data_IF_269693100250
#
_entry.id   IF_269693100250
#
_cell.length_a   1.000
_cell.length_b   1.000
_cell.length_c   1.000
_cell.angle_alpha   90.00
_cell.angle_beta   90.00
_cell.angle_gamma   90.00
#
_symmetry.space_group_name_H-M   'P 1'
#
loop_
_entity.id
_entity.type
_entity.pdbx_description
1 polymer ?
#
# COMPACT_ATOMS: atom_id res chain seq x y z
N UNK A 1 -9.74 -24.32 3.29
CA UNK A 1 -9.63 -24.20 4.22
C UNK A 1 -8.50 -23.84 4.41
N UNK A 2 -7.52 -23.06 5.12
CA UNK A 2 -6.62 -22.88 5.64
C UNK A 2 -6.86 -22.83 7.34
N UNK A 3 -6.16 -23.45 7.86
CA UNK A 3 -5.84 -23.40 9.33
C UNK A 3 -4.14 -23.07 9.91
N UNK A 4 -3.75 -21.90 11.08
CA UNK A 4 -2.46 -22.30 11.43
C UNK A 4 -3.10 -22.47 12.86
N UNK A 5 -1.63 -22.59 13.76
CA UNK A 5 -1.55 -23.46 14.58
C UNK A 5 -0.89 -22.66 15.87
N UNK A 6 -1.84 -22.26 16.54
CA UNK A 6 -1.61 -21.05 17.26
C UNK A 6 -1.38 -21.77 18.94
N UNK A 7 -0.11 -21.30 20.26
CA UNK A 7 -0.70 -21.79 21.35
C UNK A 7 -1.80 -20.64 22.01
N UNK A 8 -2.38 -21.51 23.08
CA UNK A 8 -3.25 -21.00 23.80
C UNK A 8 -2.60 -20.70 25.39
N UNK A 9 -2.88 -19.73 25.81
CA UNK A 9 -3.30 -19.58 27.57
C UNK A 9 -2.02 -20.72 28.28
N UNK A 10 -3.42 -21.76 27.92
CA UNK A 10 -2.92 -22.85 28.60
C UNK A 10 -2.00 -23.93 28.23
N UNK A 11 -1.45 -23.55 26.84
CA UNK A 11 -0.33 -24.14 26.68
C UNK A 11 -0.74 -25.56 25.42
N UNK A 12 -1.82 -25.59 25.21
CA UNK A 12 -2.14 -26.50 24.39
C UNK A 12 -2.41 -25.70 22.57
N UNK A 13 -2.42 -26.78 21.54
CA UNK A 13 -2.13 -26.08 20.44
C UNK A 13 -4.03 -25.91 19.74
N UNK A 14 -3.81 -24.44 19.58
CA UNK A 14 -5.77 -24.26 19.06
C UNK A 14 -5.36 -23.88 17.13
N UNK A 15 -6.60 -24.14 17.10
CA UNK A 15 -6.65 -23.75 15.19
C UNK A 15 -7.27 -22.85 15.00
N UNK A 16 -6.40 -21.97 14.55
CA UNK A 16 -7.12 -20.81 13.81
C UNK A 16 -7.17 -20.77 12.45
N UNK A 17 -9.13 -20.91 12.12
CA UNK A 17 -9.11 -20.63 10.85
C UNK A 17 -8.94 -19.54 10.28
N UNK A 18 -8.23 -19.31 8.90
CA UNK A 18 -8.56 -18.37 8.13
C UNK A 18 -9.77 -18.19 6.85
N UNK A 19 -10.52 -17.40 7.14
CA UNK A 19 -11.52 -17.68 6.34
C UNK A 19 -11.42 -15.99 5.17
N UNK A 20 -11.62 -16.60 4.37
CA UNK A 20 -12.52 -15.27 3.02
C UNK A 20 -13.84 -14.89 3.23
N UNK A 21 -14.19 -13.95 2.84
CA UNK A 21 -15.58 -13.06 3.08
C UNK A 21 -16.86 -14.11 2.65
N UNK A 22 -16.73 -15.02 1.70
CA UNK A 22 -17.56 -16.00 1.52
C UNK A 22 -17.68 -17.03 2.27
N UNK A 23 -16.61 -17.57 2.60
CA UNK A 23 -16.49 -18.67 3.55
C UNK A 23 -16.84 -18.28 4.96
N UNK A 24 -16.65 -17.12 5.34
CA UNK A 24 -16.94 -16.66 6.83
C UNK A 24 -18.47 -16.29 6.89
N UNK A 25 -19.40 -15.71 5.52
CA UNK A 25 -20.66 -15.62 5.44
C UNK A 25 -21.63 -16.78 5.09
N UNK A 26 -21.08 -17.69 4.79
CA UNK A 26 -21.98 -19.01 4.77
C UNK A 26 -21.24 -19.47 6.34
N UNK A 27 -20.14 -19.57 6.81
CA UNK A 27 -20.37 -20.29 7.99
C UNK A 27 -21.10 -19.56 9.19
N UNK A 28 -21.50 -18.25 8.90
CA UNK A 28 -22.03 -17.76 9.55
C UNK A 28 -23.70 -18.16 9.85
N UNK A 29 -24.27 -18.47 8.08
CA UNK A 29 -25.26 -18.44 8.53
C UNK A 29 -26.40 -20.15 8.95
N UNK A 30 -25.05 -20.95 9.57
CA UNK A 30 -24.97 -21.80 9.92
C UNK A 30 -25.36 -21.57 11.40
N UNK A 31 -25.52 -20.62 12.03
CA UNK A 31 -25.32 -20.20 13.53
C UNK A 31 -26.72 -19.33 13.60
N UNK A 32 -27.25 -19.93 15.19
CA UNK A 32 -28.43 -19.44 15.13
C UNK A 32 -28.04 -17.92 15.68
N UNK A 33 -29.49 -17.73 15.73
CA UNK A 33 -29.78 -15.61 16.01
C UNK A 33 -30.10 -15.55 17.35
N UNK A 34 -28.92 -16.09 18.62
CA UNK A 34 -29.37 -15.92 19.94
C UNK A 34 -28.72 -14.60 19.54
N UNK A 35 -29.20 -13.44 20.93
CA UNK A 35 -28.92 -12.16 21.22
C UNK A 35 -27.30 -11.39 20.43
N UNK A 36 -25.90 -12.22 21.38
CA UNK A 36 -24.72 -12.57 21.04
C UNK A 36 -24.43 -12.53 20.00
N UNK A 37 -24.91 -13.73 18.95
CA UNK A 37 -24.64 -14.11 17.44
C UNK A 37 -24.80 -12.59 16.87
N UNK A 38 -26.37 -12.38 16.94
CA UNK A 38 -26.91 -11.09 16.00
C UNK A 38 -25.67 -9.69 16.19
N UNK A 39 -25.11 -9.63 17.30
CA UNK A 39 -24.09 -8.23 17.42
C UNK A 39 -22.96 -8.57 17.03
N UNK A 40 -22.54 -9.84 16.76
CA UNK A 40 -21.50 -10.71 16.50
C UNK A 40 -21.47 -10.37 14.62
N UNK A 41 -22.78 -10.67 14.65
CA UNK A 41 -23.22 -10.95 12.77
C UNK A 41 -23.04 -9.48 12.27
N UNK A 42 -23.66 -8.10 13.24
CA UNK A 42 -23.70 -6.85 12.32
C UNK A 42 -22.32 -6.65 12.24
N UNK A 43 -21.17 -6.80 13.24
CA UNK A 43 -20.19 -5.93 13.79
C UNK A 43 -19.02 -6.83 12.33
N UNK A 44 -19.78 -7.89 12.23
CA UNK A 44 -18.64 -9.18 11.18
C UNK A 44 -19.23 -8.66 9.47
N UNK A 45 -20.46 -8.16 9.63
CA UNK A 45 -20.79 -7.42 8.31
C UNK A 45 -20.38 -5.88 8.29
N UNK A 46 -19.98 -4.91 8.99
CA UNK A 46 -19.79 -3.60 8.90
C UNK A 46 -18.16 -3.88 8.73
N UNK A 47 -17.33 -4.75 9.13
CA UNK A 47 -15.90 -4.86 9.25
C UNK A 47 -15.61 -5.15 7.53
N UNK A 48 -16.54 -6.28 6.88
CA UNK A 48 -16.89 -6.52 5.67
C UNK A 48 -16.98 -5.21 4.51
N UNK A 49 -17.95 -4.85 4.67
CA UNK A 49 -18.19 -3.20 4.24
C UNK A 49 -17.05 -2.15 4.11
N UNK A 50 -16.49 -1.79 5.67
CA UNK A 50 -14.92 -1.33 5.49
C UNK A 50 -14.09 -1.13 5.09
N UNK A 51 -14.00 -2.68 5.25
CA UNK A 51 -12.46 -3.39 3.92
C UNK A 51 -12.79 -3.37 2.70
N UNK A 52 -14.23 -3.22 2.25
CA UNK A 52 -14.36 -3.39 1.00
C UNK A 52 -14.11 -1.64 0.52
N UNK A 53 -14.71 -0.94 1.17
CA UNK A 53 -14.87 0.66 0.81
C UNK A 53 -12.95 1.01 0.50
N UNK A 54 -12.17 0.74 1.86
CA UNK A 54 -11.28 0.38 1.43
C UNK A 54 -9.94 -0.14 0.47
N UNK A 55 -10.36 -1.21 0.36
CA UNK A 55 -10.27 -1.87 -0.85
C UNK A 55 -10.18 -1.20 -2.37
N UNK A 56 -11.55 -0.91 -2.63
CA UNK A 56 -12.02 0.18 -3.56
C UNK A 56 -11.18 1.69 -3.66
N UNK A 57 -11.00 2.03 -2.28
CA UNK A 57 -10.62 3.12 -2.39
C UNK A 57 -8.64 3.57 -3.10
N UNK A 58 -8.08 1.79 -2.37
CA UNK A 58 -6.78 1.61 -2.77
C UNK A 58 -7.26 1.29 -4.32
N UNK A 59 -8.18 0.42 -5.05
CA UNK A 59 -8.12 0.51 -6.18
C UNK A 59 -8.17 1.60 -7.32
N UNK A 60 -9.05 2.47 -6.63
CA UNK A 60 -9.05 3.89 -7.63
C UNK A 60 -7.98 4.47 -7.32
N UNK A 61 -7.24 4.55 -6.65
CA UNK A 61 -5.82 5.08 -6.53
C UNK A 61 -4.45 4.90 -7.24
N UNK A 62 -5.09 3.54 -7.50
CA UNK A 62 -4.07 2.75 -8.14
C UNK A 62 -4.71 3.12 -9.94
N UNK A 63 -5.70 3.22 -10.02
CA UNK A 63 -6.05 3.70 -11.75
C UNK A 63 -5.18 5.01 -11.83
N UNK A 64 -5.52 5.48 -11.09
CA UNK A 64 -4.84 7.41 -11.03
C UNK A 64 -3.61 7.29 -11.28
N UNK A 65 -3.06 6.89 -10.46
CA UNK A 65 -0.96 6.59 -10.36
C UNK A 65 -0.46 5.93 -11.41
N UNK A 66 -1.59 5.07 -12.14
CA UNK A 66 -1.06 4.16 -13.53
C UNK A 66 -0.53 4.89 -14.82
N UNK A 67 -1.70 6.06 -14.79
CA UNK A 67 -1.25 7.67 -15.74
C UNK A 67 0.04 8.63 -15.66
N UNK A 68 0.19 8.56 -14.45
CA UNK A 68 1.37 9.33 -13.40
C UNK A 68 2.46 8.76 -13.94
N UNK A 69 2.57 7.11 -13.21
CA UNK A 69 3.99 6.13 -13.33
C UNK A 69 4.46 5.88 -14.64
N UNK A 70 3.07 6.05 -16.04
CA UNK A 70 3.07 6.36 -17.31
C UNK A 70 4.46 7.24 -17.92
N UNK A 71 3.82 8.59 -17.41
CA UNK A 71 4.58 10.22 -17.91
C UNK A 71 6.04 9.59 -17.23
N UNK A 72 6.08 9.30 -16.01
CA UNK A 72 7.69 9.62 -14.96
C UNK A 72 8.45 8.55 -15.85
N UNK A 73 7.72 7.03 -16.15
CA UNK A 73 8.89 6.36 -17.09
C UNK A 73 9.32 7.11 -18.23
N UNK A 74 7.99 7.79 -18.80
CA UNK A 74 8.49 8.62 -20.13
C UNK A 74 9.19 9.66 -19.65
N UNK A 75 9.33 10.66 -18.80
CA UNK A 75 10.11 11.67 -18.95
C UNK A 75 11.86 10.93 -18.62
N UNK A 76 11.85 9.75 -17.72
CA UNK A 76 13.05 9.43 -16.89
C UNK A 76 13.92 8.35 -18.56
N UNK A 77 13.05 8.18 -19.68
CA UNK A 77 13.31 7.70 -21.19
C UNK A 77 14.06 9.03 -21.93
N UNK A 78 13.36 9.81 -21.44
CA UNK A 78 13.59 11.11 -22.53
C UNK A 78 14.83 11.74 -21.92
N UNK A 79 15.36 12.01 -20.56
CA UNK A 79 16.49 12.31 -19.84
C UNK A 79 17.78 11.58 -20.23
N UNK A 80 18.33 12.55 -20.19
CA UNK A 80 20.07 12.88 -21.02
C UNK A 80 20.80 12.21 -19.79
N UNK A 81 20.41 12.86 -18.75
CA UNK A 81 21.51 12.71 -17.46
C UNK A 81 21.36 12.14 -16.68
N UNK A 82 20.32 10.38 -17.08
CA UNK A 82 19.83 9.59 -15.97
C UNK A 82 20.92 9.32 -15.15
N UNK A 83 20.81 8.89 -13.86
CA UNK A 83 21.79 7.75 -12.93
C UNK A 83 21.34 6.50 -13.59
N UNK A 84 22.36 5.32 -13.21
CA UNK A 84 22.18 4.23 -13.20
C UNK A 84 21.07 3.47 -12.93
N UNK A 85 20.19 3.16 -13.37
CA UNK A 85 18.86 2.74 -12.36
C UNK A 85 17.93 3.35 -12.19
N UNK A 86 17.80 4.78 -13.02
CA UNK A 86 16.96 5.95 -13.12
C UNK A 86 15.83 5.37 -11.98
N UNK A 87 15.04 4.87 -12.60
CA UNK A 87 13.65 4.45 -12.40
C UNK A 87 13.51 4.17 -10.84
N UNK A 88 14.32 2.88 -10.14
CA UNK A 88 14.26 2.29 -9.28
C UNK A 88 15.04 3.61 -8.17
N UNK A 89 15.72 4.37 -8.68
CA UNK A 89 16.45 5.32 -7.47
C UNK A 89 15.98 6.53 -7.54
N UNK A 90 14.56 7.33 -8.45
CA UNK A 90 13.38 7.82 -8.25
C UNK A 90 12.43 7.45 -7.50
N UNK A 91 12.32 6.33 -7.68
CA UNK A 91 11.28 5.76 -6.92
C UNK A 91 11.52 5.48 -5.13
N UNK A 92 12.62 5.28 -4.43
CA UNK A 92 13.29 5.31 -3.17
C UNK A 92 13.56 6.18 -2.93
N UNK A 93 13.87 7.30 -3.66
CA UNK A 93 14.27 8.28 -3.47
C UNK A 93 13.04 8.97 -2.84
N UNK A 94 11.65 9.32 -3.77
CA UNK A 94 10.39 9.87 -3.57
C UNK A 94 9.42 9.08 -2.25
N UNK A 95 9.98 7.47 -2.43
CA UNK A 95 9.49 7.12 -0.85
C UNK A 95 10.47 7.53 0.24
N UNK A 96 11.42 7.79 0.08
CA UNK A 96 12.56 8.62 1.56
C UNK A 96 11.75 9.47 1.68
N UNK A 97 11.30 10.42 0.85
CA UNK A 97 10.68 12.28 0.71
C UNK A 97 9.66 11.55 1.56
N UNK A 98 8.71 10.95 0.60
CA UNK A 98 7.27 11.05 1.10
C UNK A 98 7.08 10.05 2.90
N UNK A 99 7.69 9.11 3.33
CA UNK A 99 7.45 8.49 4.31
C UNK A 99 8.57 8.10 5.30
N UNK A 100 9.98 8.92 5.11
CA UNK A 100 11.13 8.54 5.77
C UNK A 100 11.79 7.17 5.15
N UNK A 101 11.14 6.81 4.89
CA UNK A 101 11.59 4.67 4.94
C UNK A 101 12.05 4.63 3.27
N UNK A 102 12.76 4.11 3.42
CA UNK A 102 12.67 2.89 1.96
C UNK A 102 12.00 2.07 1.34
N UNK A 103 11.82 1.47 0.49
CA UNK A 103 11.14 0.52 -0.51
C UNK A 103 11.37 -0.70 0.49
N UNK A 104 12.24 -1.06 0.81
CA UNK A 104 12.81 -2.46 1.69
C UNK A 104 12.54 -2.26 3.15
N UNK A 105 12.12 -0.98 3.65
CA UNK A 105 11.97 -1.06 4.91
C UNK A 105 10.37 -0.76 4.93
N UNK A 106 9.52 -0.10 4.29
CA UNK A 106 8.37 0.31 3.94
C UNK A 106 7.62 -1.60 3.71
N UNK A 107 8.29 -2.10 3.07
CA UNK A 107 7.78 -3.85 2.88
C UNK A 107 8.01 -4.46 4.40
N UNK A 108 9.04 -4.00 4.71
CA UNK A 108 9.35 -5.19 6.01
C UNK A 108 8.41 -4.77 7.39
N UNK A 109 8.05 -3.40 7.66
CA UNK A 109 7.13 -3.14 8.48
C UNK A 109 5.86 -3.15 8.71
N UNK A 110 5.83 -2.90 7.02
CA UNK A 110 3.91 -2.99 6.92
C UNK A 110 3.48 -4.58 6.36
N UNK A 111 4.06 -5.20 6.01
CA UNK A 111 3.96 -6.69 5.55
C UNK A 111 3.28 -6.50 3.77
N UNK A 112 3.69 -5.44 3.35
CA UNK A 112 3.45 -5.32 2.07
C UNK A 112 4.08 -6.17 0.61
N UNK A 113 3.25 -6.92 -0.20
CA UNK A 113 3.89 -7.32 -1.66
C UNK A 113 4.51 -5.67 -2.25
N UNK A 114 4.16 -4.91 -2.20
CA UNK A 114 4.31 -3.77 -2.95
C UNK A 114 5.12 -2.38 -1.85
N UNK A 115 6.13 -1.71 -2.19
CA UNK A 115 6.27 -0.29 -1.59
C UNK A 115 5.26 1.05 -1.55
N UNK A 116 4.51 0.92 -2.53
CA UNK A 116 3.42 1.97 -2.41
C UNK A 116 1.84 1.38 -2.11
N UNK A 117 1.87 0.59 -2.11
CA UNK A 117 0.35 -0.44 -1.19
C UNK A 117 0.50 -0.22 -0.06
N UNK A 118 1.73 0.65 0.43
CA UNK A 118 2.13 0.24 1.67
C UNK A 118 1.48 1.74 2.72
N UNK A 119 1.47 2.46 1.18
CA UNK A 119 1.14 3.87 1.74
C UNK A 119 0.13 4.22 1.87
N UNK A 120 -0.44 5.43 3.21
CA UNK A 120 -1.58 5.69 3.60
C UNK A 120 -2.10 7.26 2.52
N UNK A 121 -2.92 7.44 2.69
CA UNK A 121 -4.07 8.49 1.70
C UNK A 121 -2.69 9.88 1.64
N UNK A 122 -2.26 10.20 3.31
CA UNK A 122 -1.52 11.25 3.23
C UNK A 122 -0.24 11.51 2.66
N UNK A 123 0.50 10.24 3.43
CA UNK A 123 1.80 9.57 2.01
C UNK A 123 1.59 9.83 0.91
N UNK A 124 0.50 9.09 0.09
CA UNK A 124 0.60 9.05 -1.28
C UNK A 124 0.44 10.43 -1.56
N UNK A 125 -0.53 10.96 -1.38
CA UNK A 125 -0.43 12.71 -1.99
C UNK A 125 0.29 13.34 -1.79
N UNK A 126 1.79 13.23 -0.80
CA UNK A 126 3.14 13.55 -0.74
C UNK A 126 3.76 13.70 -1.49
N UNK A 127 3.41 11.77 -1.99
CA UNK A 127 4.14 11.04 -2.87
C UNK A 127 4.42 11.44 -4.09
N UNK A 128 2.58 11.76 -4.71
CA UNK A 128 2.29 12.64 -6.22
C UNK A 128 2.26 13.76 -5.95
N UNK A 129 2.50 14.66 -5.18
CA UNK A 129 3.56 15.59 -5.14
C UNK A 129 5.03 15.66 -5.23
N UNK A 130 5.42 15.17 -4.78
CA UNK A 130 7.20 15.19 -5.42
C UNK A 130 7.00 14.43 -6.25
N UNK A 131 6.38 13.55 -7.30
CA UNK A 131 6.45 12.71 -8.70
C UNK A 131 6.34 13.79 -9.32
N UNK A 132 5.08 14.81 -9.31
CA UNK A 132 4.89 15.71 -10.10
C UNK A 132 6.12 17.10 -10.28
N UNK A 133 6.72 17.21 -9.37
CA UNK A 133 7.72 18.01 -9.07
C UNK A 133 9.22 17.38 -9.50
N UNK A 134 9.31 16.31 -9.53
CA UNK A 134 10.44 15.28 -10.03
C UNK A 134 9.86 15.16 -11.93
N UNK A 135 8.92 14.74 -12.11
CA UNK A 135 8.64 14.94 -13.64
C UNK A 135 9.26 16.26 -14.24
N UNK A 136 8.99 17.66 -13.64
CA UNK A 136 8.89 18.95 -14.24
C UNK A 136 10.49 18.98 -14.19
N UNK A 137 11.09 18.62 -12.97
CA UNK A 137 12.61 18.71 -13.26
C UNK A 137 13.28 18.09 -14.26
N UNK A 138 12.93 16.69 -14.18
CA UNK A 138 14.16 15.66 -15.15
C UNK A 138 13.46 16.56 -16.94
N UNK A 139 12.27 16.91 -17.40
CA UNK A 139 11.97 17.79 -18.03
C UNK A 139 12.83 18.81 -18.46
N UNK A 140 13.49 19.44 -17.17
CA UNK A 140 14.22 20.68 -17.18
C UNK A 140 15.69 20.44 -17.58
N UNK A 141 16.13 18.78 -17.11
CA UNK A 141 17.30 18.10 -17.55
C UNK A 141 18.22 18.68 -16.63
N UNK A 142 17.62 18.51 -15.10
CA UNK A 142 18.22 18.84 -14.39
C UNK A 142 19.38 17.34 -13.73
N UNK A 143 20.01 17.32 -13.08
CA UNK A 143 20.93 16.10 -12.73
C UNK A 143 20.50 15.59 -11.06
N UNK A 144 20.38 13.99 -11.06
CA UNK A 144 19.99 13.29 -10.06
C UNK A 144 20.32 14.32 -8.76
N UNK A 145 21.69 14.71 -8.77
CA UNK A 145 21.62 15.19 -7.23
C UNK A 145 21.43 16.51 -7.16
N UNK A 146 20.47 17.40 -7.95
CA UNK A 146 20.06 18.13 -7.42
C UNK A 146 18.65 18.64 -7.41
N UNK A 147 17.61 17.14 -7.96
CA UNK A 147 16.55 16.61 -7.85
C UNK A 147 16.64 16.10 -6.08
N UNK A 148 17.23 15.28 -6.04
CA UNK A 148 17.76 14.94 -4.23
C UNK A 148 17.85 15.87 -3.25
N UNK A 149 18.71 16.79 -3.30
CA UNK A 149 19.02 17.85 -2.52
C UNK A 149 17.65 18.73 -2.11
N UNK A 150 16.54 19.19 -3.16
CA UNK A 150 15.45 19.68 -3.19
C UNK A 150 14.25 18.64 -2.87
N UNK A 151 14.32 17.68 -3.05
CA UNK A 151 12.92 16.72 -2.44
C UNK A 151 13.44 16.58 -1.10
N UNK A 152 14.91 16.85 -0.31
CA UNK A 152 14.81 16.32 1.51
C UNK A 152 15.13 18.25 1.86
N UNK A 153 15.07 19.40 0.77
CA UNK A 153 14.69 20.76 1.25
C UNK A 153 13.53 21.02 1.77
N UNK A 154 12.15 20.38 1.14
CA UNK A 154 10.72 20.72 1.62
C UNK A 154 10.49 19.66 2.56
#
# INVERSE_FOLDING_TARGET
MQFKISPSESGQNVRDYILNEQQATLLITYLRNTEPVKEFKKDLVKAFFEMRDELSKRYLQRELEKPKRKTLTEAIKSWEKAPQHAYSTLTNLLLKGATGKNKAQLMQERESENGIDSLTSAELTNYQRLEDMAIAMINLNMRYSEIKELIFKV
#
